data_IF_610519184304
#
_entry.id   IF_610519184304
#
_cell.length_a   1.000
_cell.length_b   1.000
_cell.length_c   1.000
_cell.angle_alpha   90.00
_cell.angle_beta   90.00
_cell.angle_gamma   90.00
#
_symmetry.space_group_name_H-M   'P 1'
#
loop_
_entity.id
_entity.type
_entity.pdbx_description
1 polymer ?
#
# COMPACT_ATOMS: atom_id res chain seq x y z
N UNK A 1 -67.21 -4.03 -19.04
CA UNK A 1 -65.61 -3.70 -19.42
C UNK A 1 -64.82 -3.19 -18.47
N UNK A 2 -63.88 -4.27 -18.60
CA UNK A 2 -62.55 -3.75 -18.53
C UNK A 2 -61.68 -3.31 -17.15
N UNK A 3 -60.66 -3.45 -16.42
CA UNK A 3 -59.87 -5.16 -16.70
C UNK A 3 -58.94 -4.92 -15.36
N UNK A 4 -59.03 -6.19 -14.62
CA UNK A 4 -58.04 -6.43 -14.05
C UNK A 4 -56.19 -6.46 -14.67
N UNK A 5 -55.84 -5.35 -14.22
CA UNK A 5 -54.50 -5.31 -13.91
C UNK A 5 -53.87 -6.13 -13.57
N UNK A 6 -53.38 -7.33 -13.89
CA UNK A 6 -52.65 -8.26 -13.22
C UNK A 6 -51.04 -7.62 -13.69
N UNK A 7 -50.22 -7.78 -11.97
CA UNK A 7 -48.99 -7.55 -12.45
C UNK A 7 -47.97 -8.63 -12.14
N UNK A 8 -47.41 -8.65 -13.25
CA UNK A 8 -46.78 -9.86 -13.63
C UNK A 8 -45.20 -9.43 -13.07
N UNK A 9 -44.77 -10.13 -11.96
CA UNK A 9 -43.39 -10.21 -11.04
C UNK A 9 -42.44 -10.86 -11.98
N UNK A 10 -41.80 -10.17 -12.72
CA UNK A 10 -40.41 -10.96 -13.31
C UNK A 10 -39.35 -10.87 -12.30
N UNK A 11 -38.90 -12.58 -12.17
CA UNK A 11 -38.19 -13.09 -11.34
C UNK A 11 -37.07 -13.03 -12.14
N UNK A 12 -35.89 -11.97 -11.95
CA UNK A 12 -34.42 -11.67 -11.89
C UNK A 12 -33.87 -12.97 -11.41
N UNK A 13 -32.92 -14.12 -12.80
CA UNK A 13 -33.01 -15.59 -11.78
C UNK A 13 -30.66 -14.97 -12.13
N UNK A 14 -30.50 -14.65 -10.86
CA UNK A 14 -29.16 -14.46 -11.08
C UNK A 14 -28.02 -15.11 -11.57
N UNK A 15 -27.45 -15.34 -12.63
CA UNK A 15 -26.63 -16.45 -13.25
C UNK A 15 -25.68 -16.67 -11.82
N UNK A 16 -25.75 -17.89 -11.06
CA UNK A 16 -24.56 -18.05 -9.76
C UNK A 16 -23.66 -18.82 -10.83
N UNK A 17 -22.75 -17.99 -11.27
CA UNK A 17 -20.87 -18.69 -11.65
C UNK A 17 -20.81 -19.86 -10.76
N UNK A 18 -21.33 -21.32 -11.77
CA UNK A 18 -20.48 -22.16 -10.98
C UNK A 18 -18.72 -22.01 -10.94
N UNK A 19 -18.70 -22.27 -9.78
CA UNK A 19 -17.43 -22.85 -9.16
C UNK A 19 -16.60 -23.79 -9.62
N UNK A 20 -16.22 -24.11 -11.25
CA UNK A 20 -15.65 -24.89 -11.49
C UNK A 20 -14.66 -25.27 -10.30
N UNK A 21 -14.51 -26.19 -9.58
CA UNK A 21 -13.43 -26.75 -8.69
C UNK A 21 -13.45 -27.81 -9.68
N UNK A 22 -12.18 -27.98 -10.13
CA UNK A 22 -11.60 -29.16 -11.26
C UNK A 22 -11.41 -30.56 -10.07
N UNK A 23 -12.23 -31.38 -9.74
CA UNK A 23 -11.96 -32.60 -8.82
C UNK A 23 -11.00 -33.01 -9.15
N UNK A 24 -9.73 -33.34 -8.33
CA UNK A 24 -7.99 -33.82 -8.95
C UNK A 24 -7.17 -32.96 -9.35
N UNK A 25 -7.36 -31.40 -9.23
CA UNK A 25 -6.65 -31.10 -9.52
C UNK A 25 -5.07 -31.46 -8.63
N UNK A 26 -3.93 -32.01 -8.94
CA UNK A 26 -3.08 -32.36 -7.98
C UNK A 26 -2.00 -31.04 -8.08
N UNK A 27 -1.72 -30.55 -6.99
CA UNK A 27 0.03 -29.98 -6.96
C UNK A 27 0.77 -29.86 -7.98
N UNK A 28 1.27 -29.36 -8.69
CA UNK A 28 2.74 -30.21 -9.23
C UNK A 28 3.63 -30.29 -8.62
N UNK A 29 4.01 -31.35 -9.20
CA UNK A 29 5.20 -32.22 -8.34
C UNK A 29 6.05 -31.60 -9.14
N UNK A 30 7.27 -30.62 -7.84
CA UNK A 30 8.18 -29.91 -7.72
C UNK A 30 9.46 -30.89 -7.37
N UNK A 31 8.99 -32.13 -7.15
CA UNK A 31 10.29 -32.45 -7.30
C UNK A 31 11.55 -32.58 -8.63
N UNK A 32 12.88 -32.44 -8.44
CA UNK A 32 13.48 -31.60 -9.09
C UNK A 32 13.74 -30.42 -9.07
N UNK A 33 12.92 -29.57 -8.41
CA UNK A 33 13.56 -28.08 -8.01
C UNK A 33 14.82 -28.50 -7.61
N UNK A 34 16.22 -27.37 -8.34
CA UNK A 34 17.36 -27.41 -7.63
C UNK A 34 17.06 -26.37 -6.67
N UNK A 35 18.36 -26.72 -5.53
CA UNK A 35 18.25 -25.97 -4.05
C UNK A 35 18.85 -24.60 -4.21
N UNK A 36 19.66 -24.28 -5.35
CA UNK A 36 20.02 -23.14 -5.79
C UNK A 36 18.59 -22.19 -6.14
N UNK A 37 17.46 -22.61 -6.55
CA UNK A 37 16.16 -22.11 -7.15
C UNK A 37 15.88 -22.05 -5.66
N UNK A 38 15.59 -22.38 -4.80
CA UNK A 38 14.78 -22.91 -3.71
C UNK A 38 15.46 -21.48 -2.58
N UNK A 39 16.92 -21.62 -2.28
CA UNK A 39 18.16 -20.48 -2.03
C UNK A 39 17.61 -18.96 -2.23
N UNK A 40 17.49 -18.86 -4.01
CA UNK A 40 17.33 -17.71 -4.69
C UNK A 40 15.93 -17.16 -4.11
N UNK A 41 14.86 -18.30 -4.26
CA UNK A 41 13.42 -17.87 -3.63
C UNK A 41 13.55 -17.08 -2.12
N UNK A 42 14.04 -18.01 -1.01
CA UNK A 42 14.41 -17.28 0.34
C UNK A 42 14.71 -16.30 -0.13
N UNK A 43 15.71 -15.90 -0.74
CA UNK A 43 17.24 -14.46 -0.36
C UNK A 43 16.24 -13.72 -1.01
N UNK A 44 15.19 -13.97 -2.13
CA UNK A 44 14.42 -12.29 -2.76
C UNK A 44 13.40 -12.60 -1.72
N UNK A 45 12.66 -13.42 -1.32
CA UNK A 45 11.67 -13.10 -0.24
C UNK A 45 12.23 -12.15 1.00
N UNK A 46 13.18 -12.30 1.78
CA UNK A 46 14.06 -12.09 2.53
C UNK A 46 14.09 -10.52 2.39
N UNK A 47 14.55 -10.14 1.00
CA UNK A 47 15.06 -8.89 0.37
C UNK A 47 13.81 -7.91 0.52
N UNK A 48 12.90 -8.78 -0.47
CA UNK A 48 11.69 -8.06 -0.75
C UNK A 48 10.89 -7.40 0.53
N UNK A 49 10.68 -8.28 1.23
CA UNK A 49 9.92 -8.19 2.24
C UNK A 49 10.49 -7.43 3.84
N UNK A 50 11.75 -7.86 3.91
CA UNK A 50 12.41 -7.00 4.87
C UNK A 50 13.83 -6.39 4.91
N UNK A 51 14.17 -6.10 3.23
CA UNK A 51 15.21 -5.63 2.98
C UNK A 51 16.32 -5.72 3.31
N UNK A 52 17.03 -6.99 3.48
CA UNK A 52 18.04 -7.36 3.71
C UNK A 52 18.35 -8.88 3.59
N UNK A 53 19.54 -9.89 3.37
CA UNK A 53 19.79 -11.29 2.87
C UNK A 53 19.46 -11.76 4.58
N UNK A 54 18.98 -13.01 4.26
CA UNK A 54 18.46 -14.28 5.29
C UNK A 54 20.42 -14.17 5.94
N UNK A 55 20.09 -14.63 7.17
CA UNK A 55 21.09 -15.49 7.85
C UNK A 55 21.09 -16.57 7.35
N UNK A 56 22.41 -17.16 7.62
CA UNK A 56 22.87 -18.48 6.72
C UNK A 56 22.20 -19.92 7.80
N UNK A 57 21.96 -19.28 8.89
CA UNK A 57 20.70 -20.13 9.93
C UNK A 57 19.32 -19.81 9.42
N UNK A 58 19.08 -18.64 8.97
CA UNK A 58 17.64 -18.58 8.40
C UNK A 58 17.35 -19.49 7.08
N UNK A 59 18.68 -19.02 6.24
CA UNK A 59 18.44 -19.63 4.94
C UNK A 59 18.33 -20.85 4.72
N UNK A 60 19.30 -21.85 6.07
CA UNK A 60 19.39 -23.22 6.03
C UNK A 60 17.79 -23.88 6.77
N UNK A 61 17.63 -22.75 7.57
CA UNK A 61 16.28 -23.50 8.34
C UNK A 61 14.90 -23.30 7.09
N UNK A 62 14.60 -22.39 5.93
CA UNK A 62 13.77 -22.34 5.45
C UNK A 62 13.71 -23.11 4.10
N UNK A 63 14.96 -23.07 3.27
CA UNK A 63 15.57 -23.78 2.53
C UNK A 63 14.87 -25.21 2.81
N UNK A 64 15.73 -25.74 3.63
CA UNK A 64 15.39 -27.08 4.77
C UNK A 64 13.31 -27.45 4.71
N UNK A 65 12.95 -26.60 5.41
CA UNK A 65 11.48 -26.39 5.10
C UNK A 65 10.79 -26.50 3.47
N UNK A 66 11.21 -25.43 3.16
CA UNK A 66 10.20 -25.37 1.97
C UNK A 66 10.15 -27.04 1.21
N UNK A 67 11.99 -27.86 1.22
CA UNK A 67 12.18 -28.68 0.22
C UNK A 67 11.51 -29.89 0.81
N UNK A 68 11.32 -30.04 1.78
CA UNK A 68 10.84 -31.31 3.27
C UNK A 68 9.24 -31.33 2.74
N UNK A 69 8.62 -29.81 2.34
CA UNK A 69 7.12 -29.87 1.94
C UNK A 69 6.79 -29.46 0.29
N UNK A 70 7.85 -29.85 -0.50
CA UNK A 70 8.10 -30.43 -1.88
C UNK A 70 7.85 -29.15 -2.16
N UNK A 71 8.25 -27.78 -1.66
CA UNK A 71 8.12 -26.18 -2.21
C UNK A 71 6.39 -26.00 -2.44
N UNK A 72 5.32 -26.90 -1.76
CA UNK A 72 3.70 -26.73 -1.98
C UNK A 72 2.95 -25.36 -1.89
N UNK A 73 2.51 -24.77 -2.48
CA UNK A 73 1.34 -23.45 -1.97
C UNK A 73 1.58 -23.02 -0.30
N UNK A 74 1.40 -23.84 0.34
CA UNK A 74 1.23 -23.71 1.68
C UNK A 74 2.35 -23.15 2.61
N UNK A 75 3.71 -24.45 1.89
CA UNK A 75 4.69 -24.14 2.58
C UNK A 75 4.95 -22.62 2.07
N UNK A 76 5.18 -22.43 1.13
CA UNK A 76 5.69 -20.93 0.81
C UNK A 76 4.89 -20.07 1.52
N UNK A 77 3.41 -20.07 1.37
CA UNK A 77 2.80 -19.43 2.43
C UNK A 77 2.95 -18.83 3.66
N UNK A 78 3.46 -19.94 4.20
CA UNK A 78 3.73 -20.12 5.74
C UNK A 78 4.85 -19.00 5.68
N UNK A 79 6.38 -19.73 4.83
CA UNK A 79 7.33 -18.73 5.39
C UNK A 79 6.64 -17.15 4.94
N UNK A 80 6.08 -16.70 3.44
CA UNK A 80 5.91 -15.21 3.32
C UNK A 80 5.36 -15.07 4.84
N UNK A 81 4.06 -15.58 5.39
CA UNK A 81 3.37 -14.76 6.82
C UNK A 81 4.40 -14.92 7.40
N UNK A 82 5.27 -15.89 7.82
CA UNK A 82 6.17 -16.12 8.73
C UNK A 82 6.91 -14.61 8.70
N UNK A 83 7.23 -13.94 7.94
CA UNK A 83 8.44 -12.77 7.97
C UNK A 83 7.31 -11.68 7.96
N UNK A 84 6.50 -11.94 7.43
CA UNK A 84 4.97 -10.33 7.89
C UNK A 84 5.12 -10.11 9.42
N UNK A 85 5.08 -11.64 9.74
CA UNK A 85 3.99 -11.40 11.17
C UNK A 85 4.65 -12.13 12.53
N UNK A 86 5.50 -12.84 12.39
CA UNK A 86 6.32 -13.27 13.24
C UNK A 86 6.36 -11.93 13.85
N UNK A 87 6.30 -12.22 15.45
CA UNK A 87 6.88 -11.28 16.45
C UNK A 87 8.09 -11.96 17.35
N UNK A 88 8.74 -13.25 17.06
CA UNK A 88 9.80 -13.42 17.58
C UNK A 88 10.83 -12.88 17.79
N UNK A 89 11.77 -12.75 18.81
CA UNK A 89 12.52 -11.91 19.09
C UNK A 89 14.30 -11.79 17.98
N UNK A 90 14.19 -11.23 17.43
CA UNK A 90 15.93 -11.24 16.53
C UNK A 90 16.55 -10.13 16.83
N UNK A 91 17.50 -10.17 17.47
CA UNK A 91 18.68 -9.60 18.03
C UNK A 91 18.81 -8.07 17.25
N UNK A 92 18.68 -8.15 15.43
CA UNK A 92 18.92 -7.08 14.83
C UNK A 92 17.83 -6.28 13.78
N UNK A 93 16.35 -7.52 14.38
CA UNK A 93 14.87 -6.76 13.63
C UNK A 93 14.57 -6.46 14.51
N UNK A 94 14.45 -6.55 15.78
CA UNK A 94 13.48 -7.04 17.08
C UNK A 94 12.90 -8.28 17.21
N UNK A 95 12.17 -8.30 15.23
CA UNK A 95 11.21 -9.21 15.04
C UNK A 95 11.41 -9.13 13.35
N UNK A 96 10.88 -10.50 12.68
CA UNK A 96 9.88 -9.75 11.80
C UNK A 96 8.97 -9.00 11.38
N UNK A 97 7.94 -8.89 11.95
CA UNK A 97 6.69 -8.31 11.89
C UNK A 97 7.37 -7.13 11.94
N UNK A 98 8.25 -6.72 12.72
CA UNK A 98 8.99 -5.08 13.18
C UNK A 98 10.06 -4.56 12.02
N UNK A 99 10.71 -5.71 10.96
CA UNK A 99 11.34 -5.53 10.04
C UNK A 99 10.39 -5.21 8.72
N UNK A 100 9.57 -6.44 8.95
CA UNK A 100 8.52 -6.04 7.35
C UNK A 100 7.76 -4.37 7.40
N UNK A 101 7.65 -4.27 8.91
CA UNK A 101 6.30 -2.59 8.81
C UNK A 101 7.27 -1.26 8.23
N UNK A 102 8.80 -1.58 8.94
CA UNK A 102 10.40 -0.87 8.37
C UNK A 102 10.76 -0.75 7.08
N UNK A 103 10.51 -1.91 6.84
CA UNK A 103 10.50 -2.19 4.72
C UNK A 103 9.38 -1.71 3.98
N UNK A 104 8.04 -2.04 4.69
CA UNK A 104 6.38 -1.22 4.09
C UNK A 104 6.85 0.56 3.93
N UNK A 105 7.26 0.68 5.24
CA UNK A 105 7.76 2.21 5.57
C UNK A 105 8.65 3.13 4.26
N UNK A 106 9.94 2.47 4.12
CA UNK A 106 10.69 2.89 3.14
C UNK A 106 10.23 3.07 1.63
N UNK A 107 10.07 1.83 1.16
CA UNK A 107 9.34 1.31 0.05
C UNK A 107 8.45 2.79 -0.26
N UNK A 108 7.23 2.77 0.33
CA UNK A 108 6.50 3.99 0.72
C UNK A 108 7.21 5.67 0.58
N UNK A 109 8.36 5.67 1.44
CA UNK A 109 9.31 7.03 1.28
C UNK A 109 10.17 7.01 -0.17
N UNK A 110 10.22 6.15 -0.43
CA UNK A 110 11.03 5.84 -1.85
C UNK A 110 9.69 6.24 -2.97
N UNK A 111 8.49 5.89 -2.70
CA UNK A 111 7.76 6.17 -3.60
C UNK A 111 7.33 7.80 -3.74
N UNK A 112 7.12 7.83 -2.64
CA UNK A 112 5.90 9.25 -2.11
C UNK A 112 7.13 10.42 -2.02
N UNK A 113 8.45 10.14 -1.19
CA UNK A 113 9.07 11.10 -0.71
C UNK A 113 10.72 11.13 -1.04
N UNK A 114 10.71 10.77 -2.26
CA UNK A 114 11.94 10.42 -3.17
C UNK A 114 13.04 9.84 -1.94
N UNK A 115 12.61 9.03 -0.79
CA UNK A 115 13.42 8.02 -0.08
C UNK A 115 14.15 8.86 1.15
N UNK A 116 13.38 9.89 1.70
CA UNK A 116 13.98 10.73 2.45
C UNK A 116 14.15 10.14 3.70
N UNK A 117 15.16 10.31 4.35
CA UNK A 117 15.46 9.82 5.93
C UNK A 117 14.99 10.34 6.83
N UNK A 118 15.00 9.88 7.93
CA UNK A 118 13.97 10.63 9.53
C UNK A 118 14.44 11.59 9.72
N UNK A 119 15.90 11.55 9.83
CA UNK A 119 16.84 13.00 9.85
C UNK A 119 16.28 14.34 9.05
N UNK A 120 15.87 14.05 7.89
CA UNK A 120 15.05 15.12 7.29
C UNK A 120 14.01 15.71 7.62
N UNK A 121 13.19 14.57 7.78
CA UNK A 121 11.36 14.52 8.40
C UNK A 121 11.99 15.38 9.69
N UNK A 122 12.84 14.88 10.76
CA UNK A 122 12.85 15.66 12.00
C UNK A 122 12.96 17.51 11.78
N UNK A 123 13.91 17.62 10.92
CA UNK A 123 14.68 18.89 10.36
C UNK A 123 12.74 19.43 10.67
N UNK A 124 11.95 19.22 9.68
CA UNK A 124 10.79 19.90 9.28
C UNK A 124 10.30 20.16 10.35
N UNK A 125 10.05 18.79 11.51
CA UNK A 125 9.14 18.43 12.29
C UNK A 125 10.10 19.93 13.67
N UNK A 126 11.11 20.13 13.55
CA UNK A 126 11.86 21.61 14.40
C UNK A 126 11.40 22.31 13.77
N UNK A 127 11.82 22.62 12.42
CA UNK A 127 11.50 23.84 12.07
C UNK A 127 9.74 24.43 12.68
N UNK A 128 8.47 23.23 12.23
CA UNK A 128 7.03 23.83 13.09
C UNK A 128 7.11 23.56 14.01
N UNK A 129 7.91 23.42 14.80
CA UNK A 129 7.90 23.59 16.49
C UNK A 129 8.61 24.79 16.50
N UNK A 130 9.81 25.53 16.35
CA UNK A 130 9.85 26.42 16.49
C UNK A 130 9.10 27.35 15.79
N UNK A 131 8.44 27.29 14.60
CA UNK A 131 7.44 28.60 14.10
C UNK A 131 6.23 28.71 15.24
N UNK A 132 5.96 27.25 15.89
CA UNK A 132 4.64 27.39 16.78
C UNK A 132 5.26 28.07 17.88
N UNK A 133 6.27 27.79 18.45
CA UNK A 133 6.56 28.49 19.59
C UNK A 133 6.97 30.19 19.25
N UNK A 134 7.31 30.75 18.24
CA UNK A 134 7.19 32.00 17.25
C UNK A 134 5.96 32.63 17.48
N UNK A 135 5.25 32.02 16.68
CA UNK A 135 3.73 32.03 16.92
C UNK A 135 2.92 32.69 18.51
N UNK A 136 3.40 31.60 19.29
CA UNK A 136 2.84 31.51 20.56
C UNK A 136 3.11 32.78 21.09
N UNK A 137 4.77 32.99 21.39
CA UNK A 137 5.38 34.38 22.38
C UNK A 137 4.62 35.54 21.11
N UNK A 138 4.54 35.52 20.38
CA UNK A 138 3.97 36.96 19.48
C UNK A 138 2.66 37.29 19.66
N UNK A 139 1.85 35.88 20.24
CA UNK A 139 0.30 36.24 19.75
C UNK A 139 -0.23 35.95 18.90
N UNK A 140 -0.05 35.63 17.55
CA UNK A 140 -0.34 35.01 16.61
C UNK A 140 -1.01 33.96 16.66
N UNK A 141 -1.92 33.71 17.29
CA UNK A 141 -2.77 32.33 17.34
C UNK A 141 -3.34 32.03 15.99
N UNK A 142 -3.48 32.68 14.68
CA UNK A 142 -3.64 31.94 13.58
C UNK A 142 -2.40 31.13 13.34
N UNK A 143 -1.16 32.00 12.90
CA UNK A 143 -0.12 30.83 12.77
C UNK A 143 0.09 29.99 13.64
N UNK A 144 -0.05 30.27 15.22
CA UNK A 144 0.12 28.96 15.80
C UNK A 144 -0.59 27.49 15.29
N UNK A 145 -1.94 27.99 15.66
CA UNK A 145 -2.76 26.86 14.85
C UNK A 145 -2.40 25.98 13.19
N UNK A 146 -1.98 27.17 12.51
CA UNK A 146 -1.34 26.76 11.52
C UNK A 146 -0.03 25.51 11.45
N UNK A 147 1.00 25.98 12.16
CA UNK A 147 2.18 25.17 12.80
C UNK A 147 2.14 23.99 13.30
N UNK A 148 0.80 24.34 14.26
CA UNK A 148 0.11 22.83 14.93
C UNK A 148 -0.35 21.92 14.10
N UNK A 149 -1.02 22.28 13.11
CA UNK A 149 -1.73 21.25 11.84
C UNK A 149 -0.48 20.86 11.40
N UNK A 150 0.41 21.73 10.92
CA UNK A 150 1.41 20.83 10.05
C UNK A 150 2.04 20.13 10.56
N UNK A 151 2.67 20.16 11.90
CA UNK A 151 3.64 19.83 12.83
C UNK A 151 2.42 18.31 13.25
N UNK A 152 1.32 18.19 13.23
CA UNK A 152 0.65 17.21 13.54
C UNK A 152 0.66 15.84 12.13
N UNK A 153 0.61 16.53 11.12
CA UNK A 153 0.74 16.09 10.03
C UNK A 153 2.34 15.47 9.94
N UNK A 154 3.45 16.02 10.20
CA UNK A 154 4.64 15.60 10.20
C UNK A 154 4.95 15.03 11.13
N UNK A 155 4.23 14.59 12.25
CA UNK A 155 4.24 13.65 13.31
C UNK A 155 3.66 12.21 13.03
N UNK A 156 2.43 12.78 12.27
CA UNK A 156 1.69 11.38 11.77
C UNK A 156 2.31 10.74 11.12
N UNK A 157 3.24 11.18 9.52
CA UNK A 157 3.60 10.60 8.82
C UNK A 157 5.11 10.00 9.46
N UNK A 158 5.90 10.30 10.45
CA UNK A 158 6.77 9.58 11.15
C UNK A 158 6.32 8.34 11.97
N UNK A 159 4.96 8.91 12.53
CA UNK A 159 4.14 7.66 12.94
C UNK A 159 3.77 6.62 12.51
N UNK A 160 3.26 7.00 10.48
CA UNK A 160 2.48 6.06 10.05
C UNK A 160 3.21 4.30 9.95
N UNK A 161 4.47 3.94 10.32
CA UNK A 161 5.07 2.91 10.30
C UNK A 161 4.67 2.23 11.43
N UNK A 162 4.55 2.37 13.11
CA UNK A 162 4.11 2.30 14.23
C UNK A 162 2.45 1.74 13.83
N UNK A 163 2.00 3.15 13.92
CA UNK A 163 0.70 2.74 13.75
C UNK A 163 -0.04 2.09 12.84
N UNK A 164 0.66 1.52 11.65
CA UNK A 164 0.15 0.88 10.53
C UNK A 164 0.71 -0.83 11.17
N UNK A 165 1.89 -0.75 12.14
CA UNK A 165 1.90 -2.11 12.44
C UNK A 165 1.18 -2.68 13.32
N UNK A 166 0.73 -1.77 14.18
CA UNK A 166 -0.03 -1.77 15.62
C UNK A 166 -2.06 -1.57 14.74
N UNK A 167 -1.85 -2.03 13.71
CA UNK A 167 -3.12 -1.81 13.35
C UNK A 167 -4.30 -0.84 13.86
N UNK A 168 -3.33 0.73 13.96
CA UNK A 168 -4.43 1.43 14.80
C UNK A 168 -4.91 2.40 13.51
N UNK A 169 -4.44 2.36 12.18
CA UNK A 169 -4.64 2.66 11.19
C UNK A 169 -4.17 1.71 9.55
N UNK A 170 -5.29 1.57 8.89
CA UNK A 170 -5.35 0.92 7.10
C UNK A 170 -3.94 1.63 6.31
N UNK A 171 -4.13 1.12 4.90
CA UNK A 171 -3.45 1.28 4.36
C UNK A 171 -3.51 3.05 3.43
N UNK A 172 -4.84 3.21 3.46
CA UNK A 172 -5.11 4.05 2.78
C UNK A 172 -4.50 5.85 3.77
N UNK A 173 -4.78 5.37 4.71
CA UNK A 173 -4.37 6.17 5.62
C UNK A 173 -2.75 6.05 5.55
N UNK A 174 -2.17 5.26 5.66
CA UNK A 174 -0.27 5.48 5.22
C UNK A 174 -0.53 5.95 4.16
N UNK A 175 -0.77 5.81 2.70
CA UNK A 175 -0.78 6.76 1.69
C UNK A 175 -1.19 8.27 2.08
N UNK A 176 -2.60 7.92 2.51
CA UNK A 176 -2.57 9.72 3.16
C UNK A 176 -1.75 10.71 3.55
N UNK A 177 -0.70 9.64 4.48
CA UNK A 177 0.17 10.76 4.96
C UNK A 177 0.97 10.61 4.80
N UNK A 178 1.60 9.63 3.59
CA UNK A 178 3.12 10.03 2.84
C UNK A 178 2.38 11.26 1.45
N UNK A 179 1.36 11.54 1.30
CA UNK A 179 1.51 12.68 0.21
C UNK A 179 0.79 13.88 0.89
N UNK A 180 -0.01 14.00 2.36
CA UNK A 180 -0.22 15.22 3.34
C UNK A 180 0.73 15.79 4.17
N UNK A 181 1.52 16.37 3.72
CA UNK A 181 2.84 16.55 4.89
C UNK A 181 3.45 17.73 4.03
N UNK A 182 4.64 18.95 4.56
CA UNK A 182 5.61 19.99 4.20
C UNK A 182 6.60 19.24 3.38
N UNK A 183 7.02 17.94 3.62
CA UNK A 183 7.95 17.47 3.12
C UNK A 183 7.86 17.04 1.56
N UNK A 184 6.27 16.16 1.30
CA UNK A 184 5.96 16.04 -0.16
C UNK A 184 5.56 16.97 -1.04
N UNK A 185 5.34 18.27 0.20
CA UNK A 185 5.00 19.85 -0.58
C UNK A 185 6.42 20.21 -1.13
N UNK A 186 7.33 20.48 -0.11
CA UNK A 186 8.65 20.99 -0.70
C UNK A 186 9.13 20.20 -1.88
N UNK A 187 9.20 18.63 -1.90
CA UNK A 187 9.40 17.98 -3.13
C UNK A 187 8.80 18.43 -4.50
N UNK A 188 7.30 18.58 -4.27
CA UNK A 188 6.89 19.30 -5.32
C UNK A 188 6.17 20.99 -5.51
N UNK A 189 7.16 21.18 -4.86
CA UNK A 189 7.29 22.90 -5.11
C UNK A 189 5.86 23.85 -4.89
N UNK A 190 5.11 23.49 -6.01
CA UNK A 190 3.41 24.26 -6.16
C UNK A 190 2.41 23.24 -6.02
N UNK A 191 1.07 23.79 -6.20
CA UNK A 191 -0.09 22.97 -6.04
C UNK A 191 -0.17 22.06 -7.59
N UNK A 192 0.24 23.14 -8.30
CA UNK A 192 0.04 22.05 -10.11
C UNK A 192 1.28 20.67 -10.09
N UNK A 193 2.00 21.22 -9.58
CA UNK A 193 3.04 19.51 -9.19
C UNK A 193 2.53 18.69 -8.63
N UNK A 194 2.11 19.37 -6.92
CA UNK A 194 1.57 18.51 -5.99
C UNK A 194 0.53 17.33 -6.63
N UNK A 195 -0.69 17.98 -7.04
CA UNK A 195 -1.84 17.39 -8.00
C UNK A 195 -1.39 15.95 -8.85
N UNK A 196 -0.18 16.40 -10.09
CA UNK A 196 0.12 15.90 -10.65
C UNK A 196 0.97 14.75 -9.96
N UNK A 197 1.18 14.81 -9.11
CA UNK A 197 2.52 13.92 -8.62
C UNK A 197 1.86 12.99 -7.63
N UNK A 198 0.47 13.39 -6.91
CA UNK A 198 -0.44 12.45 -6.43
C UNK A 198 -1.33 11.74 -7.00
N UNK A 199 -1.94 12.26 -8.26
CA UNK A 199 -2.22 11.12 -9.47
C UNK A 199 -0.68 10.12 -9.66
N UNK A 200 -0.02 10.06 -9.80
CA UNK A 200 1.28 9.10 -10.39
C UNK A 200 1.26 8.53 -9.28
N UNK A 201 1.88 9.06 -7.97
CA UNK A 201 2.28 8.17 -6.79
C UNK A 201 1.31 7.45 -6.09
N UNK A 202 -0.26 7.91 -6.59
CA UNK A 202 -1.43 6.88 -5.89
C UNK A 202 -2.03 6.09 -6.75
N UNK A 203 -1.86 6.67 -8.31
CA UNK A 203 -2.56 5.90 -9.30
C UNK A 203 -1.82 5.31 -10.39
N UNK A 204 -0.83 5.61 -10.25
CA UNK A 204 0.24 5.17 -11.72
C UNK A 204 -0.19 5.59 -12.77
N UNK A 205 -0.81 6.92 -12.91
CA UNK A 205 -1.48 7.98 -13.96
C UNK A 205 -1.40 9.20 -13.73
N UNK A 206 -1.39 10.29 -15.32
CA UNK A 206 -1.85 11.39 -14.99
C UNK A 206 -3.06 11.55 -14.55
N UNK A 207 -3.74 13.21 -14.19
CA UNK A 207 -5.30 13.34 -14.03
C UNK A 207 -5.39 13.89 -15.67
N UNK A 208 -6.78 13.42 -16.06
CA UNK A 208 -7.74 14.16 -16.99
C UNK A 208 -7.51 15.50 -16.46
N UNK A 209 -7.77 16.46 -17.57
CA UNK A 209 -8.10 18.12 -17.53
C UNK A 209 -9.28 18.26 -16.55
N UNK A 210 -10.20 17.27 -16.62
CA UNK A 210 -11.44 18.18 -15.50
C UNK A 210 -11.17 17.44 -14.00
N UNK A 211 -10.18 16.23 -13.51
CA UNK A 211 -9.78 15.72 -12.37
C UNK A 211 -8.72 16.81 -12.18
N UNK A 212 -7.50 17.29 -12.98
CA UNK A 212 -6.87 18.19 -12.76
C UNK A 212 -7.00 19.80 -12.35
N UNK A 213 -8.42 19.89 -12.71
CA UNK A 213 -9.01 21.33 -12.73
C UNK A 213 -9.72 21.34 -11.27
N UNK A 214 -10.54 20.57 -11.15
CA UNK A 214 -11.00 20.52 -9.38
C UNK A 214 -10.08 20.03 -8.65
N UNK A 215 -9.14 18.60 -8.51
CA UNK A 215 -8.47 19.10 -7.81
C UNK A 215 -7.37 20.04 -7.76
N UNK A 216 -6.76 20.93 -8.26
CA UNK A 216 -6.18 22.74 -8.40
C UNK A 216 -6.93 23.12 -7.62
N UNK A 217 -8.25 23.33 -7.84
CA UNK A 217 -9.16 24.75 -7.04
C UNK A 217 -9.61 23.72 -5.49
N UNK A 218 -9.34 22.42 -5.18
CA UNK A 218 -9.48 22.27 -3.80
C UNK A 218 -7.77 22.44 -2.84
N UNK A 219 -6.53 22.23 -3.64
CA UNK A 219 -5.93 22.40 -2.94
C UNK A 219 -4.81 23.60 -2.94
N UNK A 220 -5.24 24.41 -3.81
CA UNK A 220 -4.92 25.91 -4.23
C UNK A 220 -5.40 27.44 -3.46
N UNK A 221 -6.72 26.88 -3.84
CA UNK A 221 -7.91 28.04 -3.63
C UNK A 221 -8.82 27.33 -2.76
N UNK A 222 -8.49 26.29 -1.41
CA UNK A 222 -10.29 25.79 -0.89
C UNK A 222 -11.13 26.13 -1.66
N UNK A 223 -11.14 25.37 -2.81
CA UNK A 223 -12.46 25.67 -4.25
C UNK A 223 -13.49 24.17 -3.48
N UNK A 224 -14.42 24.71 -3.41
CA UNK A 224 -15.24 22.79 -3.30
C UNK A 224 -15.61 22.22 -4.81
N UNK A 225 -15.76 21.24 -4.70
CA UNK A 225 -15.89 20.28 -5.85
C UNK A 225 -16.20 18.44 -5.53
N UNK A 226 -16.12 17.94 -6.65
CA UNK A 226 -16.57 16.49 -6.53
C UNK A 226 -15.16 15.73 -7.36
N UNK A 227 -14.68 14.51 -6.66
CA UNK A 227 -13.96 14.21 -7.13
C UNK A 227 -14.17 12.37 -6.69
N UNK A 228 -13.87 11.76 -8.16
CA UNK A 228 -14.46 10.25 -7.64
C UNK A 228 -15.47 10.08 -6.82
N UNK A 229 -17.20 10.97 -7.28
CA UNK A 229 -18.24 11.08 -6.49
C UNK A 229 -17.75 11.40 -5.38
N UNK A 230 -16.59 12.01 -4.50
CA UNK A 230 -16.53 12.68 -3.47
C UNK A 230 -16.39 14.14 -3.43
N UNK A 231 -17.18 14.67 -2.01
CA UNK A 231 -17.29 16.08 -2.43
C UNK A 231 -15.71 16.05 -1.32
N UNK A 232 -14.99 17.79 -1.57
CA UNK A 232 -14.17 17.81 -0.80
C UNK A 232 -13.78 19.35 -1.20
N UNK A 233 -12.86 20.28 -0.19
CA UNK A 233 -12.85 21.08 -0.72
C UNK A 233 -11.63 22.08 -0.32
N UNK A 234 -10.71 21.27 0.58
CA UNK A 234 -9.34 21.58 0.88
C UNK A 234 -8.43 20.43 0.33
N UNK A 235 -7.29 20.64 0.92
CA UNK A 235 -5.92 19.99 0.56
C UNK A 235 -6.28 18.35 1.27
N UNK A 236 -6.39 18.33 2.38
CA UNK A 236 -6.60 17.37 3.31
C UNK A 236 -7.50 16.35 2.61
N UNK A 237 -8.72 16.96 2.46
CA UNK A 237 -10.19 16.44 2.35
C UNK A 237 -9.71 16.04 0.74
N UNK A 238 -8.84 16.31 -0.48
CA UNK A 238 -8.40 16.26 -1.91
C UNK A 238 -7.82 14.94 -1.21
N UNK A 239 -6.23 14.97 -0.24
CA UNK A 239 -5.73 13.92 0.01
C UNK A 239 -6.54 12.24 0.58
N UNK A 240 -7.47 12.84 0.95
CA UNK A 240 -8.14 11.72 1.20
C UNK A 240 -9.25 10.86 1.06
N UNK A 241 -9.91 11.74 -0.28
CA UNK A 241 -10.00 11.43 -1.72
C UNK A 241 -9.40 10.35 -2.05
N UNK A 242 -8.51 10.89 -2.67
CA UNK A 242 -7.41 10.84 -3.41
C UNK A 242 -6.56 9.36 -3.22
N UNK A 243 -6.42 9.13 -1.91
CA UNK A 243 -5.69 8.28 -0.76
C UNK A 243 -6.85 6.79 -0.88
N UNK A 244 -8.39 7.33 -0.75
CA UNK A 244 -9.46 6.45 -0.88
C UNK A 244 -9.98 5.73 -1.66
N UNK A 245 -9.76 6.97 -3.35
CA UNK A 245 -10.25 6.46 -4.48
C UNK A 245 -10.10 4.57 -4.94
N UNK A 246 -10.79 4.43 -5.64
CA UNK A 246 -10.54 2.70 -6.78
C UNK A 246 -9.62 2.81 -7.64
N UNK A 247 -9.03 4.04 -7.84
CA UNK A 247 -8.11 4.37 -8.46
C UNK A 247 -6.69 4.22 -7.97
N UNK A 248 -7.04 4.51 -6.83
CA UNK A 248 -5.44 4.48 -5.67
C UNK A 248 -5.30 3.00 -5.12
N UNK A 249 -6.59 2.48 -4.79
CA UNK A 249 -6.50 0.85 -4.74
C UNK A 249 -5.78 -0.06 -5.83
N UNK A 250 -6.42 0.65 -7.22
CA UNK A 250 -5.64 -0.38 -8.20
C UNK A 250 -4.16 0.20 -8.04
N UNK A 251 -3.58 1.19 -8.10
CA UNK A 251 -2.52 1.75 -8.10
C UNK A 251 -1.60 0.82 -7.29
N UNK A 252 -2.30 0.87 -6.11
CA UNK A 252 -1.23 0.12 -4.90
C UNK A 252 -1.30 -1.40 -5.46
N UNK A 253 -2.16 -2.10 -6.03
CA UNK A 253 -2.29 -3.53 -6.16
C UNK A 253 -1.23 -3.47 -7.86
N UNK A 254 -1.00 -2.40 -8.79
CA UNK A 254 -0.02 -2.47 -10.07
C UNK A 254 1.17 -2.34 -9.25
N UNK A 255 1.57 -1.40 -8.43
CA UNK A 255 2.84 -1.02 -7.67
C UNK A 255 3.28 -2.45 -6.90
N UNK A 256 2.23 -3.11 -6.10
CA UNK A 256 2.95 -4.67 -5.51
C UNK A 256 3.40 -5.53 -6.56
N UNK A 257 2.85 -5.44 -7.85
CA UNK A 257 3.13 -6.65 -9.26
C UNK A 257 4.39 -5.89 -10.08
N UNK A 258 4.98 -4.54 -9.99
CA UNK A 258 6.06 -3.82 -10.51
C UNK A 258 6.97 -4.29 -9.24
N UNK A 259 6.68 -4.04 -8.22
CA UNK A 259 7.98 -4.43 -6.86
C UNK A 259 8.43 -5.77 -6.93
N UNK A 260 7.49 -6.04 -7.31
CA UNK A 260 7.74 -8.21 -6.26
C UNK A 260 8.14 -9.19 -8.19
N UNK A 261 7.33 -8.21 -9.20
CA UNK A 261 7.86 -9.05 -10.43
C UNK A 261 8.39 -8.20 -11.56
N UNK A 262 8.37 -7.41 -11.17
CA UNK A 262 9.51 -6.43 -12.21
C UNK A 262 8.11 -6.00 -13.11
N UNK A 263 6.78 -6.34 -13.50
CA UNK A 263 6.01 -5.85 -14.60
C UNK A 263 4.45 -5.55 -13.89
N UNK A 264 4.24 -4.67 -15.29
CA UNK A 264 2.44 -4.46 -14.51
C UNK A 264 1.66 -6.11 -14.50
N UNK A 265 0.56 -5.96 -13.62
CA UNK A 265 -0.41 -7.38 -13.91
C UNK A 265 -1.03 -7.13 -15.31
N UNK A 266 -1.55 -8.20 -16.05
CA UNK A 266 -2.51 -8.58 -16.67
C UNK A 266 -4.05 -8.12 -16.41
N UNK A 267 -4.95 -8.08 -17.37
CA UNK A 267 -6.10 -8.02 -16.83
C UNK A 267 -6.96 -9.13 -15.54
N UNK A 268 -6.58 -9.97 -16.22
CA UNK A 268 -7.01 -11.47 -14.95
C UNK A 268 -6.60 -11.07 -13.87
N UNK A 269 -5.05 -11.05 -13.97
CA UNK A 269 -4.29 -10.42 -12.42
C UNK A 269 -4.67 -9.42 -11.73
N UNK A 270 -5.30 -7.89 -12.65
CA UNK A 270 -5.81 -7.20 -12.03
C UNK A 270 -6.97 -7.28 -10.98
N UNK A 271 -7.92 -7.72 -12.28
CA UNK A 271 -9.10 -8.37 -11.99
C UNK A 271 -9.60 -8.57 -10.35
N UNK A 272 -8.32 -9.76 -10.41
CA UNK A 272 -9.08 -11.13 -9.64
C UNK A 272 -7.97 -10.16 -8.19
N UNK A 273 -7.11 -9.46 -7.87
CA UNK A 273 -6.72 -9.01 -6.85
C UNK A 273 -7.15 -7.63 -6.36
N UNK A 274 -8.11 -7.02 -7.38
CA UNK A 274 -8.87 -5.75 -6.95
C UNK A 274 -10.28 -6.55 -6.37
N UNK A 275 -10.83 -7.66 -6.54
CA UNK A 275 -11.87 -8.19 -6.32
C UNK A 275 -11.67 -8.50 -4.74
N UNK A 276 -10.32 -8.91 -4.29
CA UNK A 276 -9.98 -9.81 -3.19
C UNK A 276 -9.68 -8.26 -2.31
N UNK A 277 -8.69 -7.38 -2.76
CA UNK A 277 -8.24 -6.60 -1.81
C UNK A 277 -9.32 -5.29 -1.25
N UNK A 278 -10.16 -5.06 -2.68
CA UNK A 278 -11.26 -4.14 -2.18
C UNK A 278 -12.21 -4.36 -1.15
N UNK A 279 -12.15 -5.64 -0.56
CA UNK A 279 -13.13 -6.38 0.60
C UNK A 279 -12.38 -6.09 1.84
N UNK A 280 -11.12 -6.01 2.25
CA UNK A 280 -10.83 -6.01 3.46
C UNK A 280 -9.64 -5.36 3.42
N UNK A 281 -8.88 -4.25 2.16
CA UNK A 281 -7.93 -3.39 1.89
C UNK A 281 -6.50 -4.25 2.90
N UNK A 282 -6.51 -5.54 2.96
CA UNK A 282 -5.42 -6.56 3.40
C UNK A 282 -3.94 -6.28 2.67
N UNK A 283 -3.14 -5.49 2.34
CA UNK A 283 -1.91 -5.02 2.03
C UNK A 283 -0.86 -6.64 1.86
N UNK A 284 -1.12 -7.00 3.54
CA UNK A 284 -0.40 -8.53 3.43
C UNK A 284 -0.87 -9.43 2.92
N UNK A 285 -2.36 -9.49 2.74
CA UNK A 285 -2.69 -10.56 1.84
C UNK A 285 -2.50 -10.71 0.22
N UNK A 286 -2.74 -9.39 -0.20
CA UNK A 286 -2.63 -8.94 -1.27
C UNK A 286 -0.98 -9.36 -1.75
N UNK A 287 0.17 -8.88 -1.22
CA UNK A 287 1.29 -9.19 -1.22
C UNK A 287 1.89 -10.62 -1.32
N UNK A 288 1.45 -11.43 -0.32
CA UNK A 288 0.98 -13.34 -0.27
C UNK A 288 0.73 -13.94 -1.41
N UNK A 289 -0.42 -13.02 -1.94
CA UNK A 289 -1.13 -13.82 -3.41
C UNK A 289 -0.02 -13.86 -4.44
N UNK A 290 0.88 -12.34 -4.50
CA UNK A 290 1.92 -12.55 -5.41
C UNK A 290 3.17 -13.32 -5.05
N UNK A 291 3.58 -13.25 -4.03
CA UNK A 291 4.95 -13.89 -3.65
C UNK A 291 4.83 -15.38 -3.24
N UNK A 292 3.61 -15.84 -3.36
CA UNK A 292 3.55 -17.88 -3.07
C UNK A 292 3.65 -18.15 -4.49
N UNK A 293 3.07 -17.09 -5.81
CA UNK A 293 3.19 -17.68 -7.18
C UNK A 293 4.87 -18.54 -7.38
N UNK A 294 4.39 -19.54 -8.70
CA UNK A 294 5.40 -19.97 -9.52
C UNK A 294 6.33 -18.78 -10.40
N UNK A 295 5.68 -18.38 -10.72
CA UNK A 295 6.69 -17.01 -11.63
C UNK A 295 7.26 -15.96 -10.53
N UNK A 296 6.70 -15.66 -9.37
CA UNK A 296 7.36 -15.42 -7.96
C UNK A 296 9.06 -15.79 -7.67
N UNK A 297 8.37 -17.16 -7.78
CA UNK A 297 9.71 -18.19 -6.93
C UNK A 297 10.46 -18.70 -8.24
N UNK A 298 10.47 -18.04 -9.37
CA UNK A 298 11.17 -18.76 -10.86
C UNK A 298 11.00 -20.63 -10.61
N UNK A 299 10.03 -20.88 -9.79
CA UNK A 299 10.21 -22.60 -9.99
C UNK A 299 8.93 -22.38 -11.73
N UNK A 300 8.97 -24.14 -12.30
CA UNK A 300 8.27 -24.46 -13.15
C UNK A 300 6.66 -24.90 -12.93
#
# INVERSE_FOLDING_TARGET
MRGMAVWALVVLSACKKEVEVIPGNQAPDYAGVPTVVTENYVNRLFIDLLGREPLDVEMTAEVNALESASLSMASREALVSKLMTSTAYLADDSSYTNKYYMRQYELYKARFLEGVSDEVIDGFIGNAEQQALADSLGGNTAGLNAANSELGRLRALKRSRTDYRDHLIGITEVMRRMVLNSVYDEINMNSFNYVNATFDNLMMRYPTNAEFATGYGMVDSNSPGVLFGQSGQNKGEYAAIMAGSMGSLEGLVRWCYVTFMGREPNSYETYTAMNSFTQDLDLQKLQRTILTTDEYANIP
#
